data_IF_655138298182
#
_entry.id   IF_655138298182
#
_cell.length_a   1.000
_cell.length_b   1.000
_cell.length_c   1.000
_cell.angle_alpha   90.00
_cell.angle_beta   90.00
_cell.angle_gamma   90.00
#
_symmetry.space_group_name_H-M   'P 1'
#
loop_
_entity.id
_entity.type
_entity.pdbx_description
1 polymer ?
#
# COMPACT_ATOMS: atom_id res chain seq x y z
N UNK A 1 40.63 -36.57 38.87
CA UNK A 1 40.90 -34.85 38.93
C UNK A 1 40.19 -34.87 37.16
N UNK A 2 38.87 -34.71 37.25
CA UNK A 2 37.82 -35.05 36.10
C UNK A 2 37.03 -34.17 35.98
N UNK A 3 37.65 -32.91 35.68
CA UNK A 3 36.40 -31.83 35.08
C UNK A 3 36.02 -31.87 33.77
N UNK A 4 35.16 -31.79 33.19
CA UNK A 4 34.33 -31.30 32.29
C UNK A 4 32.61 -31.29 32.26
N UNK A 5 32.39 -30.55 31.74
CA UNK A 5 30.78 -30.50 30.88
C UNK A 5 29.39 -30.93 31.97
N UNK A 6 29.14 -29.43 32.18
CA UNK A 6 27.80 -29.21 32.51
C UNK A 6 27.61 -27.66 32.49
N UNK A 7 27.94 -27.24 31.19
CA UNK A 7 26.36 -25.61 31.14
C UNK A 7 27.14 -24.90 29.74
N UNK A 8 26.70 -25.70 28.69
CA UNK A 8 26.46 -24.77 27.73
C UNK A 8 24.99 -25.10 27.08
N UNK A 9 24.37 -24.63 28.17
CA UNK A 9 22.52 -24.41 27.91
C UNK A 9 23.13 -22.79 27.46
N UNK A 10 22.02 -22.69 26.17
CA UNK A 10 22.08 -20.92 25.76
C UNK A 10 23.20 -20.21 24.76
N UNK A 11 22.87 -20.94 23.90
CA UNK A 11 23.08 -19.74 22.69
C UNK A 11 22.16 -20.27 21.17
N UNK A 12 20.98 -20.20 21.72
CA UNK A 12 19.87 -19.84 20.51
C UNK A 12 19.25 -18.49 20.81
N UNK A 13 20.84 -17.95 20.53
CA UNK A 13 20.60 -16.36 19.68
C UNK A 13 19.81 -16.08 18.81
N UNK A 14 18.44 -16.43 18.84
CA UNK A 14 17.54 -16.27 17.72
C UNK A 14 17.84 -14.71 17.14
N UNK A 15 18.69 -14.71 16.34
CA UNK A 15 18.95 -13.27 15.57
C UNK A 15 17.47 -13.06 14.53
N UNK A 16 16.48 -12.62 15.64
CA UNK A 16 15.44 -11.70 14.78
C UNK A 16 16.31 -10.60 14.01
N UNK A 17 16.85 -10.52 12.87
CA UNK A 17 17.20 -9.64 12.06
C UNK A 17 15.73 -9.01 12.13
N UNK A 18 15.66 -7.70 12.64
CA UNK A 18 14.75 -6.69 12.59
C UNK A 18 14.68 -5.97 11.07
N UNK A 19 13.97 -6.99 10.62
CA UNK A 19 13.74 -6.45 8.95
C UNK A 19 12.61 -5.24 9.06
N UNK A 20 13.64 -3.70 9.40
CA UNK A 20 12.95 -2.90 9.51
C UNK A 20 12.30 -2.74 8.26
N UNK A 21 11.07 -2.91 8.11
CA UNK A 21 9.62 -2.61 6.98
C UNK A 21 10.06 -1.28 6.98
N UNK A 22 10.61 -0.36 5.74
CA UNK A 22 10.41 1.01 5.61
C UNK A 22 9.07 1.38 5.59
N UNK A 23 8.35 1.84 6.67
CA UNK A 23 6.81 2.32 6.54
C UNK A 23 7.05 3.70 6.74
N UNK A 24 8.10 4.78 6.36
CA UNK A 24 8.62 5.94 6.30
C UNK A 24 7.27 7.14 5.16
N UNK A 25 7.09 7.89 5.33
CA UNK A 25 6.62 9.30 4.04
C UNK A 25 8.50 9.47 3.62
N UNK A 26 8.33 9.63 1.90
CA UNK A 26 9.41 10.13 1.88
C UNK A 26 10.08 11.17 2.06
N UNK A 27 10.69 11.94 2.17
CA UNK A 27 11.46 13.04 2.92
C UNK A 27 10.52 14.28 1.62
N UNK A 28 10.35 15.80 2.76
CA UNK A 28 9.65 16.80 1.72
C UNK A 28 8.48 15.97 0.99
N UNK A 29 7.57 14.81 1.25
CA UNK A 29 6.20 14.48 0.97
C UNK A 29 5.08 14.89 2.18
N UNK A 30 4.12 15.61 1.96
CA UNK A 30 2.96 15.73 3.03
C UNK A 30 2.09 14.35 2.56
N UNK A 31 1.23 13.99 3.58
CA UNK A 31 0.07 12.97 3.13
C UNK A 31 -1.47 13.59 3.80
N UNK A 32 -2.20 13.05 2.94
CA UNK A 32 -3.56 13.88 3.44
C UNK A 32 -3.70 13.60 4.28
N UNK A 33 -4.13 14.14 5.53
CA UNK A 33 -4.32 14.22 6.90
C UNK A 33 -5.37 14.13 7.47
N UNK A 34 -6.65 13.97 6.54
CA UNK A 34 -8.07 13.95 6.86
C UNK A 34 -8.57 13.04 5.64
N UNK A 35 -8.74 11.94 5.44
CA UNK A 35 -9.05 10.77 4.81
C UNK A 35 -10.48 9.62 5.25
N UNK A 36 -11.31 9.92 4.54
CA UNK A 36 -12.42 9.42 4.97
C UNK A 36 -12.63 7.80 3.77
N UNK A 37 -11.94 6.74 4.87
CA UNK A 37 -11.56 5.35 4.58
C UNK A 37 -13.35 4.78 3.38
N UNK A 38 -14.40 5.02 4.22
CA UNK A 38 -15.66 4.42 3.47
C UNK A 38 -15.61 5.61 1.92
N UNK A 39 -15.45 6.36 2.01
CA UNK A 39 -15.17 6.96 0.72
C UNK A 39 -14.29 6.91 -0.62
N UNK A 40 -12.89 5.97 0.48
CA UNK A 40 -12.09 5.51 -0.53
C UNK A 40 -12.51 4.39 -0.94
N UNK A 41 -13.46 3.81 -0.76
CA UNK A 41 -13.75 2.12 -1.19
C UNK A 41 -14.18 1.70 -2.79
N UNK A 42 -14.61 0.77 -2.81
CA UNK A 42 -14.90 0.35 -4.18
C UNK A 42 -13.77 0.24 -5.19
N UNK A 43 -13.71 0.38 -6.78
CA UNK A 43 -12.97 0.08 -7.64
C UNK A 43 -12.33 1.20 -7.78
N UNK A 44 -10.56 1.78 -7.98
CA UNK A 44 -10.21 2.32 -8.75
C UNK A 44 -9.09 1.82 -9.92
N UNK A 45 -9.16 2.56 -11.51
CA UNK A 45 -8.56 2.07 -12.49
C UNK A 45 -6.29 2.76 -12.27
N UNK A 46 -5.95 2.25 -12.34
CA UNK A 46 -4.67 2.41 -12.49
C UNK A 46 -4.83 3.28 -13.95
N UNK A 47 -4.10 4.87 -13.43
CA UNK A 47 -3.89 5.39 -14.33
C UNK A 47 -2.35 5.88 -14.80
N UNK A 48 -1.37 5.79 -14.50
CA UNK A 48 -0.05 5.99 -14.24
C UNK A 48 0.61 5.24 -12.65
N UNK A 49 2.01 4.90 -13.17
CA UNK A 49 2.64 4.25 -12.70
C UNK A 49 3.85 4.32 -13.05
N UNK A 50 5.19 4.59 -11.72
CA UNK A 50 6.69 4.13 -11.93
C UNK A 50 6.81 3.17 -12.39
N UNK A 51 7.24 2.55 -13.10
CA UNK A 51 7.77 1.28 -13.56
C UNK A 51 8.49 0.00 -12.56
N UNK A 52 7.72 -1.18 -12.10
CA UNK A 52 7.68 -1.61 -11.06
C UNK A 52 8.03 -2.76 -11.57
N UNK A 53 8.95 -3.78 -11.29
CA UNK A 53 9.21 -5.21 -11.72
C UNK A 53 8.30 -6.14 -11.33
N UNK A 54 7.21 -5.85 -10.35
CA UNK A 54 5.88 -7.01 -9.55
C UNK A 54 4.72 -6.80 -10.86
N UNK A 55 4.71 -5.50 -11.81
CA UNK A 55 3.28 -4.92 -12.44
C UNK A 55 3.71 -5.15 -14.04
N UNK A 56 4.79 -5.61 -14.51
CA UNK A 56 5.49 -5.22 -15.82
C UNK A 56 4.53 -6.35 -16.22
N UNK A 57 4.26 -5.56 -17.58
CA UNK A 57 3.05 -6.55 -18.69
C UNK A 57 1.98 -6.55 -18.46
N UNK A 58 1.22 -5.94 -17.68
CA UNK A 58 -0.13 -5.94 -17.14
C UNK A 58 -0.67 -4.56 -17.66
N UNK A 59 -1.88 -4.62 -18.26
CA UNK A 59 -2.91 -3.50 -18.91
C UNK A 59 -3.64 -3.66 -18.12
N UNK A 60 -4.89 -2.68 -18.03
CA UNK A 60 -5.99 -2.40 -17.80
C UNK A 60 -5.98 -2.77 -15.96
N UNK A 61 -4.92 -2.23 -15.34
CA UNK A 61 -5.15 -2.46 -14.10
C UNK A 61 -6.29 -1.72 -13.18
N UNK A 62 -6.17 -2.85 -12.21
CA UNK A 62 -7.47 -1.91 -11.11
C UNK A 62 -7.00 -2.45 -10.16
N UNK A 63 -7.83 -1.41 -8.71
CA UNK A 63 -6.95 -1.81 -7.60
C UNK A 63 -8.91 -1.64 -7.19
N UNK A 64 -9.62 -2.84 -6.12
CA UNK A 64 -10.73 -2.89 -5.38
C UNK A 64 -10.33 -2.73 -3.42
N UNK A 65 -10.58 -2.20 -3.20
CA UNK A 65 -10.75 -1.75 -1.62
C UNK A 65 -12.31 -2.39 -1.37
N UNK A 66 -12.14 -2.94 0.00
CA UNK A 66 -13.40 -3.52 0.54
C UNK A 66 -13.03 -3.45 2.31
N UNK A 67 -13.83 -2.61 2.95
CA UNK A 67 -13.61 -3.30 4.65
C UNK A 67 -13.44 -4.58 5.09
N UNK A 68 -12.75 -4.42 6.31
CA UNK A 68 -12.77 -5.98 6.97
C UNK A 68 -12.76 -5.92 8.29
N UNK A 69 -14.07 -7.43 9.17
CA UNK A 69 -14.19 -7.08 10.05
C UNK A 69 -12.92 -7.18 11.35
N UNK A 70 -11.78 -6.85 10.85
CA UNK A 70 -10.65 -6.60 11.91
C UNK A 70 -10.40 -5.00 11.18
N UNK A 71 -10.80 -4.62 11.08
CA UNK A 71 -10.72 -2.66 11.12
C UNK A 71 -9.57 -2.38 9.70
N UNK A 72 -9.00 -3.22 8.63
CA UNK A 72 -8.18 -3.23 7.89
C UNK A 72 -9.11 -3.09 6.70
N UNK A 73 -8.09 -2.74 5.75
CA UNK A 73 -8.93 -2.94 4.10
C UNK A 73 -8.74 -4.38 3.21
N UNK A 74 -9.31 -4.97 2.49
CA UNK A 74 -8.52 -5.89 1.78
C UNK A 74 -8.46 -5.19 0.41
N UNK A 75 -7.66 -5.50 -0.17
CA UNK A 75 -7.01 -5.27 -1.46
C UNK A 75 -7.19 -6.05 -2.49
N UNK A 76 -7.74 -5.67 -3.43
CA UNK A 76 -7.76 -6.69 -4.84
C UNK A 76 -6.96 -6.11 -6.25
N UNK A 77 -5.41 -6.42 -6.53
CA UNK A 77 -5.52 -5.82 -7.41
C UNK A 77 -5.81 -6.91 -8.72
N UNK A 78 -6.22 -6.54 -9.99
CA UNK A 78 -6.23 -7.38 -11.27
C UNK A 78 -5.60 -6.40 -12.49
N UNK A 79 -4.81 -6.91 -13.53
CA UNK A 79 -4.75 -6.22 -14.65
C UNK A 79 -4.72 -7.31 -15.52
N UNK A 80 -4.79 -7.21 -16.63
CA UNK A 80 -4.67 -8.19 -17.64
C UNK A 80 -3.21 -8.54 -18.56
N UNK A 81 -3.07 -9.48 -19.31
CA UNK A 81 -1.24 -9.67 -19.16
C UNK A 81 -1.59 -10.19 -20.61
N UNK A 82 -1.41 -8.82 -21.71
CA UNK A 82 -1.47 -9.38 -23.00
C UNK A 82 -0.62 -10.12 -24.02
N UNK A 83 0.22 -10.77 -22.98
CA UNK A 83 1.11 -11.96 -23.77
C UNK A 83 0.47 -13.15 -23.44
N UNK A 84 0.23 -13.18 -22.25
CA UNK A 84 -0.46 -14.98 -21.94
C UNK A 84 -2.47 -14.77 -22.17
N UNK A 85 -2.84 -13.59 -22.27
CA UNK A 85 -4.17 -13.10 -22.94
C UNK A 85 -4.75 -13.34 -21.53
N UNK A 86 -4.63 -13.92 -20.69
CA UNK A 86 -5.29 -13.85 -18.88
C UNK A 86 -5.26 -13.12 -18.32
N UNK A 87 -6.38 -12.92 -17.47
CA UNK A 87 -6.28 -12.02 -16.22
C UNK A 87 -6.00 -12.50 -14.52
N UNK A 88 -4.87 -11.85 -14.45
CA UNK A 88 -4.14 -12.07 -13.07
C UNK A 88 -4.98 -11.11 -12.01
N UNK A 89 -4.65 -11.75 -10.99
CA UNK A 89 -4.93 -10.80 -9.42
C UNK A 89 -4.21 -10.99 -8.35
N UNK A 90 -4.11 -10.01 -7.90
CA UNK A 90 -3.13 -10.32 -6.00
C UNK A 90 -4.04 -9.80 -5.17
N UNK A 91 -4.46 -10.62 -3.98
CA UNK A 91 -5.01 -10.14 -2.47
C UNK A 91 -4.52 -10.04 -1.79
N UNK A 92 -4.70 -8.55 -1.30
CA UNK A 92 -4.00 -8.04 -0.09
C UNK A 92 -4.80 -7.39 1.06
N UNK A 93 -4.03 -6.87 2.23
CA UNK A 93 -4.77 -6.18 3.34
C UNK A 93 -4.17 -5.28 3.12
N UNK A 94 -4.33 -4.23 3.69
CA UNK A 94 -3.89 -2.49 4.45
C UNK A 94 -4.12 -2.45 5.54
N UNK A 95 -3.56 -1.77 6.44
CA UNK A 95 -4.03 -1.32 7.91
C UNK A 95 -3.63 0.70 7.63
N UNK A 96 -4.28 1.61 8.41
CA UNK A 96 -3.94 2.34 8.66
C UNK A 96 -2.69 2.19 9.73
N UNK A 97 -1.61 2.98 9.58
CA UNK A 97 -0.78 2.91 10.66
C UNK A 97 -0.37 4.02 11.83
N UNK A 98 -1.25 5.06 11.77
CA UNK A 98 -1.69 5.81 12.55
C UNK A 98 -3.13 5.95 13.20
N UNK A 99 -3.50 5.90 14.62
CA UNK A 99 -4.61 6.26 15.23
C UNK A 99 -5.63 7.04 14.25
N UNK A 100 -7.03 6.76 14.41
CA UNK A 100 -8.33 7.54 13.68
C UNK A 100 -7.82 8.97 14.46
N UNK A 101 -8.12 10.21 13.61
CA UNK A 101 -8.27 11.45 14.07
C UNK A 101 -9.41 11.99 15.24
N UNK A 102 -9.50 12.89 15.68
CA UNK A 102 -10.67 13.25 16.51
C UNK A 102 -12.24 13.61 16.14
N UNK A 103 -11.97 13.68 14.97
CA UNK A 103 -13.07 13.89 13.63
C UNK A 103 -13.27 12.49 12.97
N UNK A 104 -12.90 11.44 13.50
CA UNK A 104 -13.18 10.02 12.46
C UNK A 104 -12.49 10.10 11.48
N UNK A 105 -11.85 10.49 10.69
CA UNK A 105 -10.82 10.79 9.65
C UNK A 105 -9.74 9.84 10.15
N UNK A 106 -8.90 9.41 9.11
CA UNK A 106 -7.85 8.53 9.09
C UNK A 106 -6.91 9.62 8.67
N UNK A 107 -5.48 9.74 8.74
CA UNK A 107 -4.22 10.23 8.22
C UNK A 107 -4.12 9.20 7.23
N UNK A 108 -3.60 9.53 6.00
CA UNK A 108 -2.96 8.77 4.89
C UNK A 108 -2.47 7.77 4.94
N UNK A 109 -1.67 7.30 5.49
CA UNK A 109 -0.19 6.60 6.01
C UNK A 109 -0.85 5.13 6.67
N UNK A 110 -1.08 3.72 5.66
CA UNK A 110 -1.61 2.49 5.51
C UNK A 110 0.45 1.92 5.11
N UNK A 111 0.11 0.52 5.53
CA UNK A 111 0.64 -0.11 5.33
C UNK A 111 0.13 -1.66 4.45
N UNK A 112 0.76 -1.81 3.37
CA UNK A 112 0.18 -2.82 2.56
C UNK A 112 0.44 -4.14 2.22
N UNK A 113 -0.30 -5.34 2.58
CA UNK A 113 0.85 -6.75 1.84
C UNK A 113 -0.05 -7.42 1.29
N UNK A 114 0.70 -8.06 0.15
CA UNK A 114 0.16 -9.01 -0.45
C UNK A 114 0.44 -10.74 -0.41
N UNK A 115 1.88 -10.74 0.16
CA UNK A 115 3.03 -11.76 0.62
C UNK A 115 3.17 -12.08 1.46
N UNK A 116 3.12 -12.92 2.52
CA UNK A 116 4.32 -13.25 3.74
C UNK A 116 4.34 -11.95 5.00
N UNK A 117 4.91 -12.54 5.87
CA UNK A 117 5.12 -10.70 7.19
C UNK A 117 5.72 -9.88 5.94
N UNK A 118 5.61 -9.36 5.01
CA UNK A 118 6.28 -8.58 4.60
C UNK A 118 5.04 -6.82 4.22
N UNK A 119 5.31 -5.89 4.45
CA UNK A 119 4.00 -4.94 4.27
C UNK A 119 5.57 -3.70 3.59
N UNK A 120 4.37 -3.43 2.62
CA UNK A 120 5.43 -1.80 2.44
C UNK A 120 4.27 -0.41 2.60
N UNK A 121 4.73 0.76 2.86
CA UNK A 121 4.11 1.89 2.86
C UNK A 121 3.10 2.00 1.72
N UNK A 122 2.21 3.02 1.98
CA UNK A 122 0.66 3.50 1.34
C UNK A 122 0.98 4.72 1.53
N UNK A 123 1.09 5.43 0.93
CA UNK A 123 1.05 6.97 1.74
C UNK A 123 0.16 7.64 0.56
N UNK A 124 -1.09 8.41 0.62
CA UNK A 124 -2.02 8.95 -0.39
C UNK A 124 -1.62 10.56 0.25
N UNK A 125 -1.25 11.16 -0.83
CA UNK A 125 0.05 12.22 -0.54
C UNK A 125 -1.16 13.27 -1.63
N UNK A 126 -2.09 13.28 -2.51
CA UNK A 126 -2.80 13.55 -3.18
C UNK A 126 -4.07 13.01 -2.97
N UNK A 127 -5.48 13.73 -3.34
CA UNK A 127 -6.98 13.23 -3.25
C UNK A 127 -7.76 14.30 -3.29
N UNK A 128 -8.29 13.93 -4.76
CA UNK A 128 -9.27 14.95 -4.72
C UNK A 128 -10.65 14.88 -3.67
N UNK A 129 -11.01 16.31 -3.71
CA UNK A 129 -12.14 16.66 -2.10
C UNK A 129 -12.92 17.80 -3.31
N UNK A 130 -14.46 17.37 -2.76
CA UNK A 130 -15.01 16.10 -2.03
C UNK A 130 -15.05 15.06 -2.05
N UNK A 131 -14.93 14.85 -3.23
CA UNK A 131 -15.41 13.24 -4.27
C UNK A 131 -14.63 12.52 -4.26
N UNK A 132 -13.52 12.35 -4.28
CA UNK A 132 -12.41 11.01 -4.09
C UNK A 132 -12.42 10.28 -5.82
N UNK A 133 -12.23 11.56 -6.64
CA UNK A 133 -12.35 10.83 -8.35
C UNK A 133 -11.31 10.28 -8.52
N UNK A 134 -10.01 10.99 -7.99
CA UNK A 134 -8.48 10.91 -8.16
C UNK A 134 -7.74 10.78 -6.78
N UNK A 135 -6.50 9.78 -6.82
CA UNK A 135 -5.88 10.00 -5.85
C UNK A 135 -4.10 9.68 -6.19
N UNK A 136 -2.94 10.28 -5.57
CA UNK A 136 -1.78 9.74 -5.61
C UNK A 136 -1.37 9.41 -4.66
N UNK A 137 -0.45 8.56 -5.32
CA UNK A 137 0.10 7.44 -3.60
C UNK A 137 1.58 7.24 -3.72
N UNK A 138 2.12 7.42 -3.17
CA UNK A 138 3.67 7.03 -2.77
C UNK A 138 3.87 5.78 -2.16
N UNK A 139 4.51 5.33 -2.26
CA UNK A 139 5.44 3.96 -1.29
C UNK A 139 6.49 4.71 -0.40
N UNK A 140 7.09 3.56 0.50
CA UNK A 140 8.57 4.55 1.11
C UNK A 140 9.66 5.25 0.78
N UNK A 141 9.54 5.61 -0.52
CA UNK A 141 10.87 6.44 -1.45
C UNK A 141 10.21 6.74 -2.62
N UNK A 142 10.57 7.82 -3.34
CA UNK A 142 10.26 8.35 -4.18
C UNK A 142 10.14 7.65 -5.60
N UNK A 143 10.65 6.38 -5.82
CA UNK A 143 10.46 5.13 -6.38
C UNK A 143 9.63 4.68 -6.94
N UNK A 144 8.65 4.49 -6.26
CA UNK A 144 7.30 4.10 -6.06
C UNK A 144 5.89 5.07 -6.18
N UNK A 145 5.12 5.13 -7.25
CA UNK A 145 4.38 5.86 -7.19
C UNK A 145 3.00 5.55 -8.29
N UNK A 146 2.02 5.96 -7.93
CA UNK A 146 0.40 5.26 -8.48
C UNK A 146 -0.31 6.91 -8.32
N UNK A 147 -0.80 7.56 -9.87
CA UNK A 147 -2.53 7.77 -9.69
C UNK A 147 -2.83 6.71 -9.97
N UNK A 148 -4.19 6.89 -9.40
CA UNK A 148 -5.54 6.05 -9.26
C UNK A 148 -6.95 7.31 -9.80
N UNK A 149 -8.03 7.14 -10.20
CA UNK A 149 -8.84 7.59 -10.85
C UNK A 149 -10.43 6.42 -10.47
N UNK A 150 -11.57 7.15 -10.61
CA UNK A 150 -12.79 6.20 -10.28
C UNK A 150 -12.81 5.98 -11.99
N UNK A 151 -12.57 6.62 -12.56
CA UNK A 151 -12.65 6.22 -14.35
C UNK A 151 -11.43 5.36 -14.77
N UNK A 152 -11.42 5.19 -15.92
CA UNK A 152 -10.65 5.02 -16.59
C UNK A 152 -9.20 5.17 -17.29
N UNK A 153 -10.09 6.71 -17.65
CA UNK A 153 -9.57 8.01 -17.90
C UNK A 153 -9.66 8.80 -16.82
N UNK A 154 -8.95 9.83 -16.97
CA UNK A 154 -8.90 11.18 -16.25
C UNK A 154 -9.57 12.03 -17.24
N UNK A 155 -10.54 12.72 -16.73
CA UNK A 155 -11.18 14.07 -17.37
C UNK A 155 -10.41 15.03 -17.36
N UNK A 156 -10.36 15.75 -18.49
CA UNK A 156 -9.47 17.30 -19.00
C UNK A 156 -10.48 18.24 -18.72
N UNK A 157 -9.99 19.27 -17.43
CA UNK A 157 -8.17 19.71 -16.80
C UNK A 157 -8.36 19.08 -15.32
N UNK A 158 -7.32 18.22 -15.26
CA UNK A 158 -7.04 18.27 -13.85
C UNK A 158 -5.63 19.41 -13.70
N UNK A 159 -6.73 20.21 -12.96
CA UNK A 159 -4.77 21.74 -12.25
C UNK A 159 -3.91 21.19 -12.23
N UNK A 160 -2.59 21.60 -12.89
CA UNK A 160 -2.05 21.35 -12.77
C UNK A 160 -1.81 22.88 -11.74
N UNK A 161 -1.73 22.62 -10.68
CA UNK A 161 -1.17 23.43 -9.52
C UNK A 161 0.94 24.23 -9.54
#
# INVERSE_FOLDING_TARGET
MTLLNNSLRHLLISSCLLLSSCMGVPDNVKVIESFDANQYLGTWYEIARLDHSFERGLDNVTATYSLRDDGGIKVINRGFNSKTKEWEQAVGKAYFIDPVNADKTNTGKLKVSFFGPFYGAYNIIELDKPYYNYVMICGPDKSYFWILSRTPQLSYPIKQH
#
